data_IF_375280994373
#
_entry.id   IF_375280994373
#
_cell.length_a   1.000
_cell.length_b   1.000
_cell.length_c   1.000
_cell.angle_alpha   90.00
_cell.angle_beta   90.00
_cell.angle_gamma   90.00
#
_symmetry.space_group_name_H-M   'P 1'
#
loop_
_entity.id
_entity.type
_entity.pdbx_description
1 polymer ?
#
# COMPACT_ATOMS: atom_id res chain seq x y z
N UNK A 1 -20.01 13.29 -13.65
CA UNK A 1 -19.46 12.01 -13.65
C UNK A 1 -20.18 10.65 -12.77
N UNK A 2 -20.09 9.94 -13.59
CA UNK A 2 -21.00 8.69 -12.26
C UNK A 2 -19.50 7.67 -11.41
N UNK A 3 -18.77 8.81 -10.29
CA UNK A 3 -17.80 8.50 -9.85
C UNK A 3 -17.47 6.81 -9.55
N UNK A 4 -18.71 5.68 -9.43
CA UNK A 4 -18.44 4.20 -8.89
C UNK A 4 -18.50 4.01 -10.62
N UNK A 5 -18.55 4.26 -11.26
CA UNK A 5 -18.39 3.65 -13.10
C UNK A 5 -16.61 4.41 -13.08
N UNK A 6 -16.45 5.31 -12.52
CA UNK A 6 -14.85 6.13 -12.91
C UNK A 6 -13.81 4.59 -12.30
N UNK A 7 -14.64 4.86 -10.95
CA UNK A 7 -13.75 3.56 -9.95
C UNK A 7 -13.59 2.60 -10.53
N UNK A 8 -14.24 1.56 -10.48
CA UNK A 8 -14.62 0.49 -11.11
C UNK A 8 -13.78 -0.03 -12.34
N UNK A 9 -13.99 0.87 -13.64
CA UNK A 9 -12.84 1.28 -14.60
C UNK A 9 -11.86 1.13 -14.78
N UNK A 10 -11.40 2.02 -13.37
CA UNK A 10 -9.78 2.20 -12.94
C UNK A 10 -9.14 0.96 -12.52
N UNK A 11 -10.49 0.19 -11.40
CA UNK A 11 -9.60 -1.06 -10.51
C UNK A 11 -9.51 -1.90 -11.88
N UNK A 12 -10.26 -2.19 -12.50
CA UNK A 12 -10.49 -2.90 -13.33
C UNK A 12 -9.33 -2.98 -14.57
N UNK A 13 -8.94 -1.87 -14.90
CA UNK A 13 -7.45 -1.76 -15.45
C UNK A 13 -6.56 -2.08 -15.12
N UNK A 14 -5.89 -1.62 -13.70
CA UNK A 14 -5.00 -2.15 -12.91
C UNK A 14 -5.15 -4.04 -12.50
N UNK A 15 -5.89 -4.31 -12.30
CA UNK A 15 -5.88 -5.62 -12.16
C UNK A 15 -5.92 -6.41 -13.25
N UNK A 16 -6.18 -5.68 -14.45
CA UNK A 16 -5.83 -6.67 -15.79
C UNK A 16 -4.13 -6.38 -15.81
N UNK A 17 -4.43 -5.01 -16.11
CA UNK A 17 -2.17 -4.59 -16.14
C UNK A 17 -1.33 -5.69 -15.31
N UNK A 18 -1.76 -5.31 -13.64
CA UNK A 18 -0.75 -6.33 -12.66
C UNK A 18 -0.94 -7.90 -13.43
N UNK A 19 -1.83 -8.19 -13.51
CA UNK A 19 -2.26 -9.83 -13.75
C UNK A 19 -1.81 -10.49 -14.89
N UNK A 20 -1.28 -9.63 -15.86
CA UNK A 20 -1.27 -9.83 -17.20
C UNK A 20 0.69 -10.10 -17.26
N UNK A 21 1.14 -9.80 -16.02
CA UNK A 21 2.60 -9.99 -15.57
C UNK A 21 2.74 -11.25 -15.20
N UNK A 22 3.19 -12.08 -15.83
CA UNK A 22 3.20 -13.58 -15.40
C UNK A 22 4.10 -13.91 -14.30
N UNK A 23 4.97 -13.22 -13.26
CA UNK A 23 5.07 -13.89 -12.46
C UNK A 23 4.27 -13.23 -10.81
N UNK A 24 3.47 -12.71 -11.39
CA UNK A 24 1.87 -11.96 -10.59
C UNK A 24 1.28 -13.27 -10.13
N UNK A 25 1.44 -13.27 -8.71
CA UNK A 25 0.36 -14.26 -8.25
C UNK A 25 -0.70 -13.72 -8.03
N UNK A 26 -0.98 -12.43 -7.45
CA UNK A 26 -2.04 -11.83 -6.69
C UNK A 26 -2.07 -10.60 -6.49
N UNK A 27 -3.19 -9.90 -7.08
CA UNK A 27 -3.27 -8.22 -6.36
C UNK A 27 -4.75 -7.79 -5.71
N UNK A 28 -4.93 -7.28 -5.15
CA UNK A 28 -5.53 -7.12 -4.10
C UNK A 28 -5.90 -5.44 -4.06
N UNK A 29 -6.95 -4.87 -3.74
CA UNK A 29 -7.05 -3.49 -3.10
C UNK A 29 -7.43 -3.72 -1.93
N UNK A 30 -6.83 -2.43 -1.07
CA UNK A 30 -7.12 -2.68 0.41
C UNK A 30 -7.48 -0.88 0.63
N UNK A 31 -7.73 -0.50 2.04
CA UNK A 31 -7.80 0.64 2.33
C UNK A 31 -9.40 1.26 1.87
N UNK A 32 -9.43 2.44 2.28
CA UNK A 32 -10.25 3.26 2.03
C UNK A 32 -10.86 3.31 0.64
N UNK A 33 -10.24 3.72 -0.54
CA UNK A 33 -10.50 3.70 -1.77
C UNK A 33 -11.65 2.39 -2.34
N UNK A 34 -11.94 1.33 -1.47
CA UNK A 34 -12.69 0.08 -1.72
C UNK A 34 -13.90 0.18 -0.92
N UNK A 35 -13.42 0.73 0.11
CA UNK A 35 -14.64 0.72 1.27
C UNK A 35 -15.97 1.67 0.63
N UNK A 36 -15.52 3.30 0.23
CA UNK A 36 -16.33 4.40 -0.01
C UNK A 36 -17.39 4.00 -1.47
N UNK A 37 -18.00 5.03 -2.04
CA UNK A 37 -18.66 5.09 -2.86
C UNK A 37 -18.65 5.83 -3.55
N UNK A 38 -18.31 7.47 -3.58
CA UNK A 38 -17.78 8.06 -4.35
C UNK A 38 -16.13 7.89 -4.83
N UNK A 39 -15.63 9.28 -4.90
CA UNK A 39 -14.28 9.32 -5.46
C UNK A 39 -13.35 9.83 -4.44
N UNK A 40 -13.85 9.91 -3.08
CA UNK A 40 -12.70 9.33 -1.46
C UNK A 40 -11.74 8.88 -1.34
N UNK A 41 -10.76 8.97 -1.71
CA UNK A 41 -9.32 8.39 -1.59
C UNK A 41 -8.76 8.10 -3.60
N UNK A 42 -9.10 8.46 -4.14
CA UNK A 42 -8.48 8.59 -4.74
C UNK A 42 -6.86 8.84 -5.02
N UNK A 43 -6.87 9.95 -4.35
CA UNK A 43 -5.22 10.10 -3.02
C UNK A 43 -4.48 8.94 -3.01
N UNK A 44 -4.90 7.34 -2.51
CA UNK A 44 -4.37 7.03 -1.52
C UNK A 44 -4.59 5.02 -2.46
N UNK A 45 -5.22 4.82 -2.96
CA UNK A 45 -5.60 3.77 -3.72
C UNK A 45 -4.70 3.04 -3.79
N UNK A 46 -4.70 1.84 -2.45
CA UNK A 46 -3.48 1.14 -1.57
C UNK A 46 -3.67 0.02 -2.75
N UNK A 47 -2.73 -0.58 -2.81
CA UNK A 47 -2.91 -1.77 -4.31
C UNK A 47 -1.56 -2.83 -3.73
N UNK A 48 -1.99 -4.06 -3.36
CA UNK A 48 -0.71 -5.34 -2.93
C UNK A 48 -0.81 -5.84 -4.19
N UNK A 49 0.36 -6.17 -4.49
CA UNK A 49 1.03 -7.44 -5.74
C UNK A 49 1.89 -8.34 -4.59
N UNK A 50 1.01 -9.32 -4.66
CA UNK A 50 2.47 -10.27 -4.56
C UNK A 50 2.78 -11.40 -6.14
N UNK A 51 4.45 -11.48 -6.11
CA UNK A 51 4.76 -12.32 -7.29
C UNK A 51 5.57 -13.28 -6.18
N UNK A 52 6.02 -14.03 -7.36
CA UNK A 52 6.91 -15.62 -6.81
C UNK A 52 7.48 -14.83 -6.35
N UNK A 53 9.02 -14.62 -7.19
CA UNK A 53 9.65 -13.88 -7.11
C UNK A 53 10.01 -12.66 -7.07
N UNK A 54 10.59 -11.39 -6.80
CA UNK A 54 10.94 -10.29 -6.47
C UNK A 54 11.99 -9.92 -6.61
N UNK A 55 12.15 -9.49 -8.46
CA UNK A 55 13.41 -8.90 -8.87
C UNK A 55 12.90 -7.57 -9.44
N UNK A 56 14.26 -6.44 -9.74
CA UNK A 56 14.41 -5.31 -9.89
C UNK A 56 13.06 -5.17 -11.29
N UNK A 57 13.39 -6.26 -12.17
CA UNK A 57 12.57 -6.10 -13.71
C UNK A 57 11.08 -6.41 -13.25
N UNK A 58 10.51 -7.34 -12.36
CA UNK A 58 9.55 -7.12 -11.76
C UNK A 58 9.09 -6.10 -11.44
N UNK A 59 9.78 -5.95 -10.61
CA UNK A 59 9.16 -4.89 -10.03
C UNK A 59 8.88 -3.38 -10.82
N UNK A 60 9.91 -2.95 -11.96
CA UNK A 60 9.76 -1.94 -13.12
C UNK A 60 9.02 -2.01 -13.47
N UNK A 61 8.25 -3.79 -14.11
CA UNK A 61 7.20 -4.44 -14.54
C UNK A 61 5.59 -4.03 -14.29
N UNK A 62 5.95 -4.06 -12.75
CA UNK A 62 4.75 -3.03 -12.04
C UNK A 62 4.09 -2.18 -12.20
N UNK A 63 5.40 -1.29 -11.87
CA UNK A 63 5.41 0.01 -12.17
C UNK A 63 4.32 0.55 -13.23
N UNK A 64 5.87 0.35 -14.64
CA UNK A 64 5.42 0.40 -16.09
C UNK A 64 3.96 0.11 -16.22
N UNK A 65 3.28 -1.27 -15.85
CA UNK A 65 1.87 -1.68 -15.93
C UNK A 65 0.85 -0.70 -15.47
N UNK A 66 1.45 -0.30 -14.27
CA UNK A 66 0.31 1.11 -13.72
C UNK A 66 0.32 2.61 -14.58
N UNK A 67 1.73 2.62 -14.36
CA UNK A 67 2.21 4.65 -15.13
C UNK A 67 1.68 4.42 -16.45
N UNK A 68 1.42 3.34 -17.22
CA UNK A 68 0.77 3.33 -18.09
C UNK A 68 -0.61 3.76 -18.64
N UNK A 69 -1.28 3.70 -17.09
CA UNK A 69 -2.81 3.89 -17.13
C UNK A 69 -3.18 5.66 -17.81
N UNK A 70 -3.63 6.15 -18.60
CA UNK A 70 -4.34 6.71 -19.22
C UNK A 70 -5.38 7.26 -17.82
N UNK A 71 -5.64 8.61 -17.17
CA UNK A 71 -6.72 8.57 -16.27
C UNK A 71 -8.13 8.82 -17.25
N UNK A 72 -7.66 9.82 -18.08
CA UNK A 72 -8.51 10.86 -19.40
C UNK A 72 -9.93 10.07 -19.85
N UNK A 73 -8.83 7.91 -20.51
CA UNK A 73 -10.11 7.20 -20.49
C UNK A 73 -10.55 6.79 -19.85
N UNK A 74 -10.91 6.55 -18.07
CA UNK A 74 -11.56 6.27 -17.31
C UNK A 74 -12.34 7.87 -16.82
N UNK A 75 -12.51 9.10 -17.83
CA UNK A 75 -13.26 10.45 -17.11
C UNK A 75 -12.59 11.14 -16.37
N UNK A 76 -11.16 10.99 -15.76
CA UNK A 76 -10.32 11.57 -15.12
C UNK A 76 -9.62 12.68 -15.91
N UNK A 77 -10.06 13.90 -16.44
CA UNK A 77 -9.29 14.03 -17.50
C UNK A 77 -8.01 14.95 -17.20
N UNK A 78 -8.38 15.92 -15.76
CA UNK A 78 -7.59 16.95 -15.44
C UNK A 78 -6.71 16.24 -14.14
N UNK A 79 -6.75 14.90 -14.10
CA UNK A 79 -6.16 14.13 -13.01
C UNK A 79 -4.30 14.09 -13.44
N UNK A 80 -3.03 13.83 -12.72
CA UNK A 80 -2.26 13.25 -13.12
C UNK A 80 -2.36 12.25 -12.11
N UNK A 81 -1.43 11.40 -12.73
CA UNK A 81 -1.37 9.84 -11.88
C UNK A 81 0.19 9.61 -11.51
N UNK A 82 -0.10 9.34 -10.42
CA UNK A 82 1.83 9.50 -8.79
C UNK A 82 1.16 8.15 -9.01
N UNK A 83 2.11 7.36 -8.72
CA UNK A 83 2.56 6.09 -8.11
C UNK A 83 3.95 6.27 -6.90
N UNK A 84 3.22 5.77 -5.73
CA UNK A 84 4.36 5.73 -4.43
C UNK A 84 4.54 4.28 -4.30
N UNK A 85 5.76 4.20 -4.14
CA UNK A 85 6.04 2.02 -3.61
C UNK A 85 6.66 2.63 -2.86
N UNK A 86 6.67 3.37 -1.88
CA UNK A 86 7.06 3.77 -0.32
C UNK A 86 6.22 2.85 0.63
N UNK A 87 7.06 2.26 1.75
CA UNK A 87 6.32 1.48 3.08
C UNK A 87 6.45 2.82 4.17
N UNK A 88 5.03 3.69 3.96
CA UNK A 88 5.09 4.37 5.23
C UNK A 88 3.60 5.38 4.78
N UNK A 89 3.22 6.05 6.19
CA UNK A 89 1.86 6.82 6.18
C UNK A 89 2.84 7.93 5.73
N UNK A 90 3.28 8.09 4.16
CA UNK A 90 3.62 8.78 3.17
C UNK A 90 2.30 9.35 2.70
N UNK A 91 1.74 10.12 2.92
CA UNK A 91 0.48 10.45 1.65
C UNK A 91 0.93 11.76 0.82
N UNK A 92 0.38 11.89 -0.19
CA UNK A 92 -0.09 12.98 -1.15
C UNK A 92 -1.16 13.62 -1.82
N UNK A 93 -1.57 14.57 -1.29
CA UNK A 93 -2.53 15.45 -0.92
C UNK A 93 -2.82 16.73 -1.56
N UNK A 94 -2.77 16.78 -3.10
CA UNK A 94 -2.52 17.43 -4.13
C UNK A 94 -3.52 17.93 -5.20
N UNK A 95 -4.46 18.90 -5.38
CA UNK A 95 -5.67 18.95 -6.32
C UNK A 95 -5.68 18.14 -7.45
N UNK A 96 -6.54 17.41 -7.84
CA UNK A 96 -6.30 16.55 -9.25
C UNK A 96 -5.15 15.87 -8.95
N UNK A 97 -4.88 14.78 -8.32
CA UNK A 97 -3.76 13.51 -8.01
C UNK A 97 -4.62 12.32 -7.54
N UNK A 98 -4.26 11.46 -8.70
CA UNK A 98 -4.68 9.94 -8.10
C UNK A 98 -3.27 9.59 -7.66
N UNK A 99 -3.23 8.80 -7.00
CA UNK A 99 -2.29 8.16 -6.17
C UNK A 99 -2.78 6.59 -6.08
N UNK A 100 -1.49 5.89 -7.26
CA UNK A 100 -1.63 4.43 -6.63
C UNK A 100 -0.45 4.19 -5.62
N UNK A 101 -1.02 3.93 -4.34
CA UNK A 101 0.04 2.72 -3.94
C UNK A 101 0.21 1.82 -3.64
N UNK A 102 1.55 1.30 -4.12
CA UNK A 102 1.59 0.12 -5.45
C UNK A 102 2.70 -0.12 -4.23
N UNK A 103 2.18 -1.73 -3.36
CA UNK A 103 3.12 -2.28 -2.20
C UNK A 103 3.20 -3.68 -3.35
N UNK A 104 4.73 -4.13 -3.57
CA UNK A 104 4.89 -5.34 -4.46
C UNK A 104 5.64 -6.07 -3.64
N UNK A 105 5.36 -7.35 -3.15
CA UNK A 105 6.41 -8.28 -2.70
C UNK A 105 6.41 -9.54 -3.58
N UNK A 106 7.26 -10.47 -3.18
CA UNK A 106 7.41 -11.73 -2.94
C UNK A 106 7.09 -12.72 -1.89
N UNK A 107 6.50 -13.76 -2.06
CA UNK A 107 5.78 -14.57 -0.99
C UNK A 107 6.73 -14.24 0.53
N UNK A 108 8.67 -14.08 0.74
CA UNK A 108 8.90 -14.20 1.45
C UNK A 108 8.71 -12.67 1.94
N UNK A 109 8.86 -11.70 1.53
CA UNK A 109 8.86 -10.57 2.06
C UNK A 109 7.31 -9.71 2.61
N UNK A 110 6.04 -11.00 1.64
CA UNK A 110 5.15 -10.59 2.17
C UNK A 110 4.65 -11.83 3.63
N UNK A 111 5.63 -12.42 3.93
CA UNK A 111 5.67 -13.02 5.05
C UNK A 111 6.24 -12.60 6.40
N UNK A 112 7.63 -11.82 5.91
CA UNK A 112 8.45 -11.02 6.83
C UNK A 112 7.35 -10.11 7.23
N UNK A 113 6.90 -9.36 6.37
CA UNK A 113 5.54 -7.92 6.55
C UNK A 113 4.24 -8.49 7.06
N UNK A 114 3.80 -9.73 6.74
CA UNK A 114 2.96 -10.13 7.82
C UNK A 114 3.41 -10.31 9.03
N UNK A 115 4.10 -10.80 9.55
CA UNK A 115 5.17 -11.15 10.91
C UNK A 115 5.40 -9.15 11.82
N UNK A 116 5.83 -8.86 11.34
CA UNK A 116 6.14 -7.27 11.21
C UNK A 116 5.07 -6.53 11.46
N UNK A 117 4.10 -6.01 10.58
CA UNK A 117 2.65 -5.33 10.64
C UNK A 117 1.31 -5.96 10.80
N UNK A 118 1.39 -6.82 11.77
CA UNK A 118 -0.22 -7.82 11.55
C UNK A 118 -1.37 -7.34 11.28
N UNK A 119 -1.53 -5.79 12.48
CA UNK A 119 -2.37 -5.47 12.07
C UNK A 119 -2.78 -4.87 11.01
N UNK A 120 -2.21 -3.94 10.25
CA UNK A 120 -1.81 -3.64 8.85
C UNK A 120 -2.45 -4.98 7.70
N UNK A 121 -1.83 -5.67 8.01
CA UNK A 121 -1.77 -7.29 7.56
C UNK A 121 -3.67 -8.00 7.58
N UNK A 122 -3.94 -7.90 8.42
CA UNK A 122 -5.30 -8.04 9.28
C UNK A 122 -5.93 -7.42 8.65
N UNK A 123 -6.32 -6.30 8.36
CA UNK A 123 -7.20 -5.20 7.43
C UNK A 123 -6.88 -5.73 6.01
N UNK A 124 -5.82 -6.01 5.65
CA UNK A 124 -5.67 -6.06 4.23
C UNK A 124 -5.95 -7.65 3.85
N UNK A 125 -6.32 -8.55 5.19
CA UNK A 125 -6.94 -9.62 4.70
C UNK A 125 -8.08 -9.84 4.33
N UNK A 126 -8.82 -9.30 5.17
CA UNK A 126 -10.65 -8.61 4.80
C UNK A 126 -10.85 -8.25 3.72
N UNK A 127 -9.87 -7.93 2.68
CA UNK A 127 -10.32 -7.36 1.39
C UNK A 127 -10.91 -8.28 0.75
N UNK A 128 -12.34 -8.41 0.14
CA UNK A 128 -12.99 -8.78 -0.80
C UNK A 128 -12.42 -8.49 -2.60
N UNK A 129 -11.66 -7.12 -2.72
CA UNK A 129 -11.35 -6.79 -3.68
C UNK A 129 -10.11 -7.25 -4.11
N UNK A 130 -9.79 -8.91 -5.00
CA UNK A 130 -8.69 -9.70 -5.02
C UNK A 130 -8.77 -10.31 -6.54
N UNK A 131 -7.62 -10.18 -7.21
CA UNK A 131 -7.47 -11.02 -7.97
C UNK A 131 -6.12 -12.14 -8.07
N UNK A 132 -6.84 -13.32 -8.07
CA UNK A 132 -5.69 -14.52 -8.23
C UNK A 132 -5.20 -15.68 -6.54
N UNK A 133 -4.62 -15.21 -5.65
CA UNK A 133 -4.77 -16.00 -4.28
C UNK A 133 -4.96 -14.94 -3.29
N UNK A 134 -6.13 -15.56 -2.34
CA UNK A 134 -6.12 -14.26 -1.42
C UNK A 134 -4.62 -14.26 -0.60
N UNK A 135 -4.93 -12.93 0.18
CA UNK A 135 -3.65 -12.97 0.83
C UNK A 135 -3.02 -13.70 2.33
N UNK A 136 -4.85 -14.07 2.87
CA UNK A 136 -4.52 -15.30 3.99
C UNK A 136 -4.52 -16.43 3.29
N UNK A 137 -4.45 -16.82 2.33
CA UNK A 137 -4.10 -18.26 1.38
C UNK A 137 -2.81 -18.31 1.21
N UNK A 138 -1.80 -17.37 1.03
CA UNK A 138 -0.89 -17.05 0.89
C UNK A 138 0.36 -17.33 2.53
N UNK A 139 -0.39 -16.63 3.25
CA UNK A 139 0.33 -16.57 4.43
C UNK A 139 -0.51 -15.26 5.57
N UNK A 140 -1.20 -16.19 6.43
CA UNK A 140 -2.22 -15.74 7.41
C UNK A 140 -1.42 -14.91 8.41
N UNK A 141 -2.30 -13.97 9.05
CA UNK A 141 -1.80 -12.95 10.17
C UNK A 141 -2.23 -13.92 11.48
N UNK A 142 -2.69 -14.42 11.55
CA UNK A 142 -3.38 -15.78 12.37
C UNK A 142 -3.93 -14.78 13.66
N UNK A 143 -3.57 -15.15 15.09
CA UNK A 143 -4.41 -13.86 16.73
C UNK A 143 -3.24 -13.24 16.70
N UNK A 144 -3.80 -11.84 16.94
CA UNK A 144 -2.91 -10.86 17.31
C UNK A 144 -2.72 -11.30 19.02
N UNK A 145 -0.92 -10.83 18.97
CA UNK A 145 -0.87 -10.86 20.44
C UNK A 145 -0.88 -9.28 21.27
N UNK A 146 -0.70 -9.36 23.08
CA UNK A 146 -0.98 -8.06 22.84
C UNK A 146 0.66 -6.71 23.09
N UNK A 147 1.66 -8.02 22.70
CA UNK A 147 2.88 -8.05 22.50
C UNK A 147 2.72 -6.87 21.19
N UNK A 148 2.22 -7.36 20.10
CA UNK A 148 2.24 -7.18 18.64
C UNK A 148 1.92 -5.36 18.77
N UNK A 149 0.82 -4.92 19.70
CA UNK A 149 0.87 -3.60 19.82
C UNK A 149 1.70 -2.67 20.35
N UNK A 150 2.80 -3.37 20.94
CA UNK A 150 4.34 -2.39 21.67
C UNK A 150 5.17 -2.52 20.63
N UNK A 151 5.31 -3.60 19.93
CA UNK A 151 6.76 -4.00 19.90
C UNK A 151 6.55 -4.33 18.04
N UNK A 152 5.17 -4.39 17.17
CA UNK A 152 5.07 -4.73 15.73
C UNK A 152 5.99 -2.90 15.33
N UNK A 153 6.51 -3.43 14.26
CA UNK A 153 6.29 -2.12 12.77
C UNK A 153 4.99 -1.42 12.95
N UNK A 154 4.97 -0.47 12.89
CA UNK A 154 4.30 0.59 13.30
C UNK A 154 3.57 0.39 14.46
N UNK A 155 4.00 -0.21 15.62
CA UNK A 155 3.39 0.26 16.82
C UNK A 155 3.36 1.08 17.41
N UNK A 156 3.00 0.95 18.85
CA UNK A 156 2.87 2.29 19.49
C UNK A 156 4.26 3.22 19.57
N UNK A 157 5.19 2.32 20.00
CA UNK A 157 6.34 2.75 20.41
C UNK A 157 7.52 3.19 19.28
N UNK A 158 7.03 2.38 17.88
CA UNK A 158 7.86 3.21 16.88
C UNK A 158 7.03 4.84 16.31
N UNK A 159 5.54 4.76 16.35
CA UNK A 159 5.11 5.76 16.51
C UNK A 159 5.56 6.98 17.35
N UNK A 160 5.75 6.63 18.46
CA UNK A 160 6.22 7.31 19.60
C UNK A 160 7.88 7.78 19.14
N UNK A 161 8.55 7.10 18.92
CA UNK A 161 9.87 7.35 18.56
C UNK A 161 10.49 8.31 17.37
N UNK A 162 9.16 7.93 16.50
CA UNK A 162 9.38 9.27 15.33
C UNK A 162 8.69 10.40 15.19
N UNK A 163 7.31 10.59 16.13
CA UNK A 163 7.25 11.88 16.93
C UNK A 163 8.05 12.46 17.80
N UNK A 164 9.11 12.14 18.72
CA UNK A 164 10.18 12.43 19.44
C UNK A 164 11.49 13.05 18.34
N UNK A 165 11.54 12.30 17.07
CA UNK A 165 12.81 12.62 16.53
C UNK A 165 12.11 13.82 15.17
N UNK A 166 10.85 14.11 15.54
CA UNK A 166 10.10 14.96 14.18
C UNK A 166 10.17 14.41 12.49
N UNK A 167 10.51 12.89 12.70
CA UNK A 167 10.28 12.79 11.07
C UNK A 167 9.33 11.22 11.33
N UNK A 168 9.16 10.92 9.71
CA UNK A 168 8.60 10.07 9.80
C UNK A 168 9.54 8.92 9.12
N UNK A 169 9.15 7.57 9.19
CA UNK A 169 9.85 6.24 8.80
C UNK A 169 9.47 5.55 7.68
N UNK A 170 9.91 5.96 6.77
CA UNK A 170 9.61 5.19 5.44
C UNK A 170 10.18 4.23 4.91
N UNK A 171 9.93 2.98 3.98
CA UNK A 171 11.11 2.21 3.77
C UNK A 171 10.45 2.53 2.47
N UNK A 172 11.91 1.77 1.32
CA UNK A 172 11.94 1.80 0.30
C UNK A 172 12.97 0.91 -0.51
N UNK A 173 12.00 0.07 -1.39
CA UNK A 173 13.18 -0.62 -2.18
C UNK A 173 14.21 -0.10 -2.74
N UNK A 174 15.32 -0.86 -2.15
CA UNK A 174 16.95 -0.81 -2.91
C UNK A 174 17.11 -2.16 -3.71
N UNK A 175 17.23 -2.35 -5.10
CA UNK A 175 17.76 -3.35 -5.76
C UNK A 175 19.07 -3.20 -5.94
N UNK A 176 20.11 -4.63 -6.26
CA UNK A 176 21.32 -5.06 -6.05
C UNK A 176 21.21 -6.04 -7.38
N UNK A 177 22.67 -6.03 -8.09
CA UNK A 177 22.66 -7.43 -8.97
C UNK A 177 21.65 -8.52 -8.59
N UNK A 178 22.20 -9.19 -7.06
CA UNK A 178 21.88 -10.47 -6.69
C UNK A 178 20.41 -10.49 -5.48
N UNK A 179 20.13 -9.33 -5.13
CA UNK A 179 19.09 -9.13 -4.26
C UNK A 179 18.48 -7.38 -3.60
N UNK A 180 16.94 -8.22 -3.41
CA UNK A 180 16.24 -6.90 -3.17
C UNK A 180 16.38 -6.72 -1.62
N UNK A 181 15.94 -5.52 -0.74
CA UNK A 181 16.39 -4.79 0.51
C UNK A 181 15.21 -3.66 0.56
N UNK A 182 14.64 -3.88 2.35
CA UNK A 182 13.82 -3.19 2.00
C UNK A 182 14.87 -2.07 2.90
N UNK A 183 14.80 -0.35 2.94
CA UNK A 183 16.03 0.95 3.15
C UNK A 183 14.89 1.63 4.00
N UNK A 184 15.12 1.62 5.48
CA UNK A 184 14.73 3.09 5.66
C UNK A 184 15.01 4.31 5.62
N UNK A 185 14.13 5.11 5.55
CA UNK A 185 14.11 6.74 5.17
C UNK A 185 13.97 7.16 6.03
N UNK A 186 14.42 8.64 6.54
CA UNK A 186 13.54 9.92 7.33
C UNK A 186 12.87 10.84 6.18
N UNK A 187 11.83 11.00 6.84
CA UNK A 187 11.06 12.37 6.03
C UNK A 187 10.79 12.84 7.04
N UNK A 188 10.95 14.78 7.04
CA UNK A 188 10.47 15.64 7.96
C UNK A 188 9.59 15.59 8.20
N UNK A 189 9.02 15.59 9.24
CA UNK A 189 7.76 15.54 9.57
C UNK A 189 6.69 16.86 9.75
N UNK A 190 5.56 17.00 8.76
CA UNK A 190 4.75 18.21 9.15
C UNK A 190 3.59 18.11 9.78
N UNK A 191 2.98 19.59 10.00
CA UNK A 191 1.68 19.32 10.86
C UNK A 191 0.28 18.39 11.10
N UNK A 192 0.76 18.19 9.69
CA UNK A 192 -0.27 17.29 9.24
C UNK A 192 -0.11 15.62 9.28
N UNK A 193 1.09 15.38 8.66
CA UNK A 193 2.08 14.31 9.43
C UNK A 193 1.49 13.75 10.79
N UNK A 194 1.54 15.20 11.59
CA UNK A 194 1.13 14.86 13.42
C UNK A 194 -0.40 14.44 13.68
N UNK A 195 -0.98 14.99 13.22
CA UNK A 195 -2.49 14.48 13.07
C UNK A 195 -2.58 12.69 12.65
N UNK A 196 -2.08 12.57 11.83
CA UNK A 196 -2.38 11.11 11.08
C UNK A 196 -1.77 9.94 12.05
N UNK A 197 -0.71 10.57 12.85
CA UNK A 197 0.07 9.74 13.75
C UNK A 197 -0.85 9.65 14.95
N UNK A 198 -1.64 10.90 15.26
CA UNK A 198 -2.37 10.66 16.12
C UNK A 198 -3.66 9.93 16.44
N UNK A 199 -3.86 9.68 14.98
CA UNK A 199 -5.37 9.24 14.27
C UNK A 199 -4.86 7.48 14.66
N UNK A 200 -3.72 6.97 14.21
CA UNK A 200 -3.00 5.86 13.70
C UNK A 200 -2.77 5.11 15.20
N UNK A 201 -2.43 5.84 16.24
CA UNK A 201 -2.19 5.47 17.86
C UNK A 201 -3.18 5.34 18.52
N UNK A 202 -4.20 6.30 18.54
CA UNK A 202 -5.46 6.37 18.87
C UNK A 202 -6.72 5.32 18.27
N UNK A 203 -6.34 4.89 16.99
CA UNK A 203 -7.24 3.77 16.40
C UNK A 203 -6.49 2.74 17.06
N UNK A 204 -5.29 2.45 17.00
CA UNK A 204 -4.76 0.90 17.48
C UNK A 204 -4.59 0.86 19.43
N UNK A 205 -4.97 1.91 19.61
CA UNK A 205 -5.35 1.83 21.40
C UNK A 205 -6.78 1.93 21.64
N UNK A 206 -7.50 2.10 20.90
CA UNK A 206 -8.80 1.95 21.37
C UNK A 206 -9.97 0.92 20.56
N UNK A 207 -9.42 0.37 19.70
CA UNK A 207 -10.44 -1.09 19.08
C UNK A 207 -9.71 -2.81 19.86
#
# INVERSE_FOLDING_TARGET
MNEKLVRQSIQKTIFTNLTSISNVLSVTFVGSFVDHKDLSGISDIDTIVICDHLTEDVFNSCIEAVDSINLSDHGLQEYILKINSSFGPLKFDEPNLAVIHLMVYDLQSHRQHVILSPFTCLDWERSESVVGMRLQQIFPVGRLQPRDFVEARRGVGNYLDDLKKGVISIRDYEFSRDSVSEVNRMHPLDDRHKGEYAYHIVRNLVQ
#
